data_IF_397976364790
#
_entry.id   IF_397976364790
#
_cell.length_a   1.000
_cell.length_b   1.000
_cell.length_c   1.000
_cell.angle_alpha   90.00
_cell.angle_beta   90.00
_cell.angle_gamma   90.00
#
_symmetry.space_group_name_H-M   'P 1'
#
loop_
_entity.id
_entity.type
_entity.pdbx_description
1 polymer ?
#
# COMPACT_ATOMS: atom_id res chain seq x y z
N UNK A 1 19.91 3.03 -19.63
CA UNK A 1 19.10 2.01 -18.58
C UNK A 1 18.25 2.83 -17.80
N UNK A 2 16.83 2.97 -18.35
CA UNK A 2 15.72 3.51 -17.16
C UNK A 2 15.76 3.15 -15.81
N UNK A 3 16.13 4.15 -14.82
CA UNK A 3 15.65 4.15 -13.16
C UNK A 3 14.31 3.65 -12.83
N UNK A 4 14.67 2.68 -12.37
CA UNK A 4 13.16 2.37 -12.30
C UNK A 4 12.45 3.00 -10.64
N UNK A 5 13.47 3.74 -9.72
CA UNK A 5 12.82 4.31 -8.67
C UNK A 5 12.45 5.93 -9.74
N UNK A 6 13.36 6.36 -10.73
CA UNK A 6 12.62 7.32 -11.43
C UNK A 6 11.28 6.90 -11.65
N UNK A 7 10.47 5.94 -12.23
CA UNK A 7 9.56 5.82 -13.11
C UNK A 7 8.47 5.32 -11.74
N UNK A 8 9.16 5.20 -10.89
CA UNK A 8 8.48 4.98 -9.89
C UNK A 8 7.67 6.16 -9.17
N UNK A 9 8.73 6.60 -8.83
CA UNK A 9 8.43 8.15 -8.75
C UNK A 9 7.63 9.34 -9.55
N UNK A 10 7.54 9.46 -10.94
CA UNK A 10 6.52 9.94 -11.59
C UNK A 10 5.12 9.23 -12.21
N UNK A 11 4.93 7.47 -11.69
CA UNK A 11 3.68 7.22 -11.48
C UNK A 11 3.62 7.56 -10.07
N UNK A 12 3.94 7.85 -8.94
CA UNK A 12 3.39 7.96 -7.66
C UNK A 12 2.88 9.37 -7.79
N UNK A 13 3.50 9.84 -8.34
CA UNK A 13 3.35 11.88 -8.94
C UNK A 13 1.88 11.69 -9.43
N UNK A 14 2.22 11.10 -11.00
CA UNK A 14 0.57 11.18 -11.67
C UNK A 14 -0.50 10.55 -10.87
N UNK A 15 -0.13 9.65 -9.98
CA UNK A 15 -1.52 9.52 -9.44
C UNK A 15 -2.03 9.87 -8.16
N UNK A 16 -1.44 11.26 -7.71
CA UNK A 16 -0.84 12.08 -6.66
C UNK A 16 -1.39 11.53 -5.39
N UNK A 17 -0.35 10.43 -5.17
CA UNK A 17 -0.31 9.03 -4.42
C UNK A 17 0.33 10.41 -3.56
N UNK A 18 1.34 10.97 -3.19
CA UNK A 18 2.12 11.40 -1.93
C UNK A 18 1.02 12.67 -1.32
N UNK A 19 -0.03 13.75 -2.42
CA UNK A 19 -1.09 14.05 -1.77
C UNK A 19 -1.93 13.29 -1.05
N UNK A 20 -2.37 12.58 -1.36
CA UNK A 20 -2.97 11.40 -0.54
C UNK A 20 -2.64 10.95 0.88
N UNK A 21 -1.44 10.80 0.61
CA UNK A 21 -0.89 10.17 1.48
C UNK A 21 -0.45 11.06 2.75
N UNK A 22 -0.19 12.34 2.11
CA UNK A 22 0.23 13.36 3.16
C UNK A 22 1.60 12.81 4.07
N UNK A 23 1.25 13.51 5.24
CA UNK A 23 2.21 13.43 6.70
C UNK A 23 2.42 11.73 6.65
N UNK A 24 1.63 10.94 6.02
CA UNK A 24 1.24 9.54 6.54
C UNK A 24 2.01 8.51 5.53
N UNK A 25 3.16 9.29 4.34
CA UNK A 25 4.12 8.71 3.58
C UNK A 25 5.32 8.07 4.50
N UNK A 26 5.67 7.08 4.19
CA UNK A 26 7.15 6.91 4.66
C UNK A 26 7.84 6.75 3.34
N UNK A 27 9.03 6.98 3.50
CA UNK A 27 10.10 6.88 2.15
C UNK A 27 10.93 5.68 2.99
N UNK A 28 11.66 4.62 1.57
CA UNK A 28 13.11 3.77 2.04
C UNK A 28 13.41 4.29 3.53
N UNK A 29 13.69 6.13 4.03
CA UNK A 29 14.65 6.08 5.12
C UNK A 29 13.90 6.07 6.33
N UNK A 30 12.55 6.16 6.65
CA UNK A 30 11.92 6.10 7.49
C UNK A 30 12.30 4.81 8.60
N UNK A 31 12.44 5.06 9.83
CA UNK A 31 12.64 4.39 10.66
C UNK A 31 12.01 2.83 10.84
N UNK A 32 10.40 2.94 10.22
CA UNK A 32 9.62 1.35 10.15
C UNK A 32 10.04 0.60 9.19
N UNK A 33 10.06 1.12 7.67
CA UNK A 33 10.63 1.09 6.70
C UNK A 33 12.01 0.04 6.80
N UNK A 34 12.91 1.00 7.19
CA UNK A 34 14.45 0.43 7.64
C UNK A 34 13.98 -0.63 8.82
N UNK A 35 13.80 -0.92 9.83
CA UNK A 35 13.45 -2.04 10.26
C UNK A 35 12.55 -2.89 9.85
N UNK A 36 11.53 -3.06 9.15
CA UNK A 36 10.91 -3.99 8.36
C UNK A 36 11.99 -4.92 7.33
N UNK A 37 12.46 -3.72 6.30
CA UNK A 37 13.63 -3.89 5.59
C UNK A 37 14.88 -5.34 6.22
N UNK A 38 15.21 -4.84 7.22
CA UNK A 38 15.95 -5.80 7.75
C UNK A 38 15.80 -6.71 8.09
N UNK A 39 14.33 -7.59 8.00
CA UNK A 39 13.86 -8.58 8.83
C UNK A 39 12.94 -9.23 7.23
N UNK A 40 13.21 -8.53 6.13
CA UNK A 40 12.27 -9.33 4.87
C UNK A 40 13.64 -9.30 3.84
N UNK A 41 13.48 -10.25 2.79
CA UNK A 41 14.30 -10.33 1.66
C UNK A 41 13.39 -9.46 0.70
N UNK A 42 12.29 -8.73 0.71
CA UNK A 42 11.86 -7.99 0.17
C UNK A 42 12.34 -7.07 -0.61
N UNK A 43 12.35 -6.15 -1.45
CA UNK A 43 12.42 -4.87 -2.32
C UNK A 43 11.34 -3.68 -1.39
N UNK A 44 11.49 -3.13 -0.52
CA UNK A 44 10.70 -2.39 0.14
C UNK A 44 10.95 -0.63 -0.75
N UNK A 45 9.32 -0.37 -1.47
CA UNK A 45 9.36 0.32 -1.78
C UNK A 45 9.13 1.84 -1.38
N UNK A 46 7.66 1.47 -0.76
CA UNK A 46 7.61 2.89 0.12
C UNK A 46 6.26 2.34 1.01
N UNK A 47 5.64 2.97 1.99
CA UNK A 47 4.86 3.02 3.00
C UNK A 47 3.85 4.21 3.37
N UNK A 48 2.86 3.97 3.89
CA UNK A 48 1.79 4.97 4.74
C UNK A 48 1.45 4.04 5.90
N UNK A 49 1.23 4.86 6.72
CA UNK A 49 1.09 4.78 8.29
C UNK A 49 0.81 5.78 9.01
N UNK A 50 -0.33 5.55 9.62
CA UNK A 50 -1.01 6.38 10.96
C UNK A 50 -0.02 6.49 12.16
N UNK A 51 -0.41 7.78 13.11
CA UNK A 51 0.46 7.72 14.18
C UNK A 51 0.06 6.33 15.41
N UNK A 52 -0.97 5.44 15.16
CA UNK A 52 -1.54 4.41 15.72
C UNK A 52 -0.43 3.52 15.21
N UNK A 53 0.35 3.20 13.91
CA UNK A 53 1.12 2.34 13.83
C UNK A 53 0.78 1.41 12.83
N UNK A 54 -0.44 1.72 12.46
CA UNK A 54 -1.12 1.04 11.51
C UNK A 54 -1.27 1.24 9.98
N UNK A 55 -1.13 0.45 9.07
CA UNK A 55 -1.11 0.72 7.48
C UNK A 55 -0.86 -0.24 6.99
N UNK A 56 0.15 0.39 5.28
CA UNK A 56 0.90 -0.57 4.74
C UNK A 56 2.45 -0.10 3.91
N UNK A 57 3.06 -1.21 3.62
CA UNK A 57 4.17 -1.38 2.88
C UNK A 57 3.91 -2.05 1.54
N UNK A 58 4.23 -0.93 0.83
CA UNK A 58 4.34 -1.81 -0.75
C UNK A 58 5.98 -1.72 -1.01
N UNK A 59 5.64 -3.16 -1.57
CA UNK A 59 7.30 -3.91 -1.96
C UNK A 59 6.75 -4.15 -3.66
N UNK A 60 7.96 -4.41 -4.13
CA UNK A 60 7.42 -4.97 -5.58
C UNK A 60 6.88 -5.96 -6.23
N UNK A 61 6.85 -6.91 -5.27
CA UNK A 61 5.81 -8.23 -5.44
C UNK A 61 4.90 -8.33 -4.04
N UNK A 62 4.88 -7.82 -3.22
CA UNK A 62 3.74 -8.16 -2.14
C UNK A 62 3.47 -6.62 -1.33
N UNK A 63 2.46 -6.59 -0.67
CA UNK A 63 2.16 -5.73 0.14
C UNK A 63 2.04 -6.50 1.75
N UNK A 64 2.88 -5.47 2.29
CA UNK A 64 2.78 -5.88 3.98
C UNK A 64 2.00 -4.77 4.58
N UNK A 65 1.12 -5.48 5.54
CA UNK A 65 0.05 -4.69 6.36
C UNK A 65 0.67 -4.95 7.56
N UNK A 66 1.05 -3.37 8.31
CA UNK A 66 1.57 -3.40 9.47
C UNK A 66 0.72 -2.67 10.42
N UNK A 67 0.28 -3.23 12.10
CA UNK A 67 -0.17 -2.65 12.73
C UNK A 67 0.83 -2.89 14.44
N UNK A 68 1.19 -2.00 15.10
CA UNK A 68 2.18 -1.63 15.83
C UNK A 68 3.71 -1.94 15.40
N UNK A 69 3.71 -1.49 14.72
CA UNK A 69 5.20 -1.20 14.03
C UNK A 69 5.59 -3.02 13.14
N UNK A 70 4.51 -3.74 13.18
CA UNK A 70 4.95 -5.13 12.60
C UNK A 70 4.55 -5.66 12.15
N UNK A 71 5.17 -6.05 11.11
CA UNK A 71 3.95 -7.21 9.77
C UNK A 71 3.19 -8.01 10.37
N UNK A 72 1.81 -8.21 9.94
CA UNK A 72 0.74 -8.83 10.53
C UNK A 72 0.01 -9.80 9.68
N UNK A 73 0.10 -9.27 8.51
CA UNK A 73 -0.31 -9.63 7.23
C UNK A 73 0.72 -9.54 5.71
N UNK A 74 0.86 -10.83 4.83
CA UNK A 74 1.50 -10.20 3.53
C UNK A 74 0.44 -10.78 2.70
N UNK A 75 0.42 -10.26 1.07
CA UNK A 75 -0.78 -10.53 0.52
C UNK A 75 0.03 -9.78 -0.66
N UNK A 76 -0.35 -10.94 -1.94
CA UNK A 76 0.02 -10.44 -3.05
C UNK A 76 -0.07 -9.12 -3.79
N UNK A 77 0.57 -8.73 -4.67
CA UNK A 77 0.10 -7.25 -5.31
C UNK A 77 -1.01 -7.88 -6.24
N UNK A 78 -1.57 -8.76 -6.71
CA UNK A 78 -2.01 -9.02 -7.26
C UNK A 78 -3.60 -9.49 -6.88
N UNK A 79 -3.72 -9.88 -5.24
CA UNK A 79 -4.57 -9.87 -4.56
C UNK A 79 -4.91 -8.58 -3.99
N UNK A 80 -4.27 -7.72 -3.75
CA UNK A 80 -4.66 -6.70 -3.22
C UNK A 80 -5.97 -5.51 -3.67
N UNK A 81 -6.21 -5.66 -5.55
CA UNK A 81 -6.73 -5.11 -6.12
C UNK A 81 -8.03 -6.15 -5.99
N UNK A 82 -8.47 -7.30 -5.96
CA UNK A 82 -8.89 -8.48 -5.61
C UNK A 82 -9.49 -8.03 -4.40
N UNK A 83 -9.01 -7.76 -3.17
CA UNK A 83 -9.81 -7.02 -2.35
C UNK A 83 -10.27 -6.05 -1.79
N UNK A 84 -9.67 -5.15 -2.93
CA UNK A 84 -10.24 -3.97 -2.41
C UNK A 84 -11.72 -3.64 -3.33
N UNK A 85 -11.97 -4.95 -4.30
CA UNK A 85 -13.31 -4.67 -5.23
C UNK A 85 -14.21 -5.75 -4.58
N UNK A 86 -13.49 -6.35 -3.58
CA UNK A 86 -14.40 -7.52 -2.48
C UNK A 86 -15.37 -7.21 -1.49
N UNK A 87 -14.23 -6.02 -0.96
CA UNK A 87 -14.58 -4.89 0.30
C UNK A 87 -15.74 -3.87 -0.31
N UNK A 88 -15.64 -3.68 -1.27
CA UNK A 88 -16.73 -2.34 -1.96
C UNK A 88 -18.16 -3.01 -2.63
N UNK A 89 -17.89 -4.59 -2.90
CA UNK A 89 -19.11 -5.36 -3.34
C UNK A 89 -19.88 -5.74 -2.03
N UNK A 90 -19.24 -6.17 -0.81
CA UNK A 90 -19.76 -6.32 0.74
C UNK A 90 -20.18 -5.11 0.77
N UNK A 91 -19.63 -3.66 0.39
CA UNK A 91 -20.62 -2.63 1.49
C UNK A 91 -21.38 -1.87 0.33
N UNK A 92 -21.90 -3.24 -0.51
CA UNK A 92 -22.87 -2.65 -1.25
C UNK A 92 -22.64 -1.34 -2.62
N UNK A 93 -21.55 -1.80 -2.83
CA UNK A 93 -20.96 -0.69 -3.84
C UNK A 93 -20.73 0.98 -3.46
N UNK A 94 -21.21 1.24 -2.04
CA UNK A 94 -20.40 2.73 -1.68
C UNK A 94 -19.15 2.35 -0.85
N UNK A 95 -18.31 3.00 -2.11
CA UNK A 95 -17.15 3.58 -0.95
C UNK A 95 -17.14 4.65 -0.26
N UNK A 96 -17.70 4.20 1.24
CA UNK A 96 -17.44 4.80 2.45
C UNK A 96 -16.05 5.75 2.45
N UNK A 97 -16.54 6.48 3.14
CA UNK A 97 -14.85 7.01 3.81
C UNK A 97 -14.30 5.94 4.96
N UNK A 98 -13.58 4.71 4.34
CA UNK A 98 -12.99 4.37 4.48
C UNK A 98 -11.99 4.22 5.61
N UNK A 99 -11.77 4.40 6.47
CA UNK A 99 -10.67 4.52 7.29
C UNK A 99 -9.42 3.25 7.18
N UNK A 100 -10.17 2.05 6.83
CA UNK A 100 -9.97 0.96 6.61
C UNK A 100 -10.51 -0.32 5.72
N UNK A 101 -9.84 -1.25 4.98
CA UNK A 101 -10.26 -2.26 4.10
C UNK A 101 -10.13 -3.15 4.09
N UNK A 102 -11.17 -3.98 4.46
CA UNK A 102 -11.18 -5.38 5.19
C UNK A 102 -10.38 -6.40 4.70
N UNK A 103 -9.53 -6.93 4.56
CA UNK A 103 -8.96 -8.10 3.88
C UNK A 103 -9.50 -10.01 4.13
N UNK A 104 -10.09 -9.69 5.75
CA UNK A 104 -10.93 -10.82 5.66
C UNK A 104 -12.15 -10.63 6.95
N UNK A 105 -12.21 -11.46 7.57
CA UNK A 105 -13.33 -11.23 9.04
C UNK A 105 -12.13 -10.54 9.88
N UNK A 106 -11.07 -10.81 9.90
CA UNK A 106 -10.29 -10.16 11.14
C UNK A 106 -9.37 -9.10 10.86
N UNK A 107 -8.81 -9.38 9.37
CA UNK A 107 -7.55 -8.62 9.10
C UNK A 107 -8.09 -7.27 8.62
N UNK A 108 -7.78 -6.49 8.57
CA UNK A 108 -7.86 -4.93 8.22
C UNK A 108 -6.69 -3.82 8.15
N UNK A 109 -6.77 -3.16 6.84
CA UNK A 109 -5.91 -2.53 6.59
C UNK A 109 -6.20 -1.15 6.80
N UNK A 110 -5.59 0.43 7.33
CA UNK A 110 -5.43 1.12 7.70
C UNK A 110 -5.00 2.24 6.17
N UNK A 111 -6.37 2.84 5.57
CA UNK A 111 -6.18 3.73 4.12
C UNK A 111 -6.74 4.72 4.94
N UNK A 112 -6.23 6.63 4.23
CA UNK A 112 -6.29 7.28 4.90
C UNK A 112 -7.97 7.71 4.35
N UNK A 113 -8.03 7.56 2.89
CA UNK A 113 -9.03 8.09 2.14
C UNK A 113 -9.18 6.79 0.68
N UNK A 114 -10.84 7.52 0.34
CA UNK A 114 -10.75 6.18 -0.72
C UNK A 114 -9.85 6.63 -2.30
N UNK A 115 -9.28 7.58 -2.24
CA UNK A 115 -8.38 8.17 -3.45
C UNK A 115 -6.97 7.85 -3.25
N UNK A 116 -6.31 7.59 -2.10
CA UNK A 116 -5.17 6.60 -1.72
C UNK A 116 -5.11 5.29 -1.99
N UNK A 117 -6.61 4.54 -1.56
CA UNK A 117 -6.72 3.16 -2.19
C UNK A 117 -6.81 3.21 -3.71
N UNK A 118 -7.61 3.80 -4.30
CA UNK A 118 -6.93 3.77 -5.86
C UNK A 118 -5.68 4.22 -6.35
N UNK A 119 -5.15 5.32 -5.54
CA UNK A 119 -3.63 5.86 -6.06
C UNK A 119 -2.86 4.01 -5.76
N UNK A 120 -2.98 3.64 -4.81
CA UNK A 120 -2.42 2.18 -4.46
C UNK A 120 -2.70 1.58 -5.49
N UNK A 121 -3.80 1.16 -5.88
CA UNK A 121 -4.31 0.30 -6.71
C UNK A 121 -3.93 0.35 -7.76
N UNK A 122 -3.63 1.39 -8.83
CA UNK A 122 -2.58 1.54 -9.83
C UNK A 122 -1.36 1.90 -10.17
N UNK A 123 -1.06 1.98 -8.50
CA UNK A 123 0.45 1.45 -8.75
C UNK A 123 0.99 0.23 -8.68
N UNK A 124 -0.22 -0.56 -8.18
CA UNK A 124 -0.07 -2.06 -7.99
C UNK A 124 -0.03 -2.67 -9.25
N UNK A 125 -1.29 -2.13 -10.00
CA UNK A 125 -1.49 -2.75 -11.75
C UNK A 125 -0.07 -2.17 -12.79
N UNK A 126 0.88 -1.26 -12.04
CA UNK A 126 1.83 -0.43 -12.73
C UNK A 126 2.97 -1.86 -12.04
N UNK A 127 3.37 -1.89 -11.32
CA UNK A 127 4.32 -3.31 -10.96
C UNK A 127 3.63 -4.34 -11.06
N UNK A 128 3.05 -4.75 -11.34
CA UNK A 128 2.74 -5.68 -12.06
C UNK A 128 2.77 -6.14 -13.64
N UNK A 129 2.52 -5.00 -14.05
CA UNK A 129 3.14 -4.71 -15.66
C UNK A 129 4.45 -4.65 -16.31
N UNK A 130 5.16 -4.68 -15.08
CA UNK A 130 6.72 -4.27 -15.22
C UNK A 130 7.34 -5.54 -14.61
N UNK A 131 6.78 -6.45 -14.30
CA UNK A 131 7.00 -7.89 -13.76
C UNK A 131 6.78 -9.09 -15.04
N UNK A 132 6.21 -8.87 -15.77
CA UNK A 132 5.90 -9.68 -17.12
C UNK A 132 6.87 -9.24 -17.91
#
# INVERSE_FOLDING_TARGET
MINFDNILAARLKRNNFLEYAGENFRSKDSKLLRRIGETTDLEILFGVENDSGEGFILTRTSMLIVSDHSVVKKIANAEFNRLVREDIRRKGGKQQRAEYLYLDEVTKCWVKNPELISAVGNTVLFLENCLE
#
